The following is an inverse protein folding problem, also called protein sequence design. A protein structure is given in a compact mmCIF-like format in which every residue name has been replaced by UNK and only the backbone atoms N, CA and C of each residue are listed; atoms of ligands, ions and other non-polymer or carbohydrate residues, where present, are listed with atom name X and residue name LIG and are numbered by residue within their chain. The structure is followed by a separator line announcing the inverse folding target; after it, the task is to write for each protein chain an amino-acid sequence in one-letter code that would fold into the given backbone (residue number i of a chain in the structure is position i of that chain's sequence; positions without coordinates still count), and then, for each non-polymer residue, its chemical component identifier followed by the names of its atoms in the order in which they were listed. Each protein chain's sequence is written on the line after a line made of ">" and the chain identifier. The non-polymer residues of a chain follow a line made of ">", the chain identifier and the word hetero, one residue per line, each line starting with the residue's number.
data_IF_367949619876
#
_entry.id   IF_367949619876
#
_cell.length_a   1.000
_cell.length_b   1.000
_cell.length_c   1.000
_cell.angle_alpha   90.00
_cell.angle_beta   90.00
_cell.angle_gamma   90.00
#
_symmetry.space_group_name_H-M   'P 1'
#
loop_
_entity.id
_entity.type
_entity.pdbx_description
1 polymer ?
#
# COMPACT_ATOMS: atom_id res chain seq x y z
N UNK A 1 -49.91 -15.20 -17.04
CA UNK A 1 -49.17 -13.37 -17.75
C UNK A 1 -48.56 -12.86 -16.24
N UNK A 2 -49.34 -12.65 -15.04
CA UNK A 2 -48.65 -11.64 -13.72
C UNK A 2 -47.12 -12.45 -13.59
N UNK A 3 -46.72 -14.25 -13.30
CA UNK A 3 -45.86 -14.36 -12.81
C UNK A 3 -44.03 -13.83 -13.40
N UNK A 4 -44.43 -14.30 -15.43
CA UNK A 4 -43.35 -13.52 -15.87
C UNK A 4 -42.91 -11.82 -16.03
N UNK A 5 -44.27 -10.71 -15.50
CA UNK A 5 -43.77 -10.00 -15.26
C UNK A 5 -43.25 -9.11 -14.51
N UNK A 6 -43.79 -9.92 -13.08
CA UNK A 6 -43.13 -10.17 -11.99
C UNK A 6 -41.38 -10.21 -11.66
N UNK A 7 -41.66 -11.97 -12.84
CA UNK A 7 -40.05 -12.12 -13.07
C UNK A 7 -39.10 -10.92 -13.79
N UNK A 8 -39.31 -10.92 -14.62
CA UNK A 8 -38.96 -9.46 -15.18
C UNK A 8 -38.59 -8.09 -14.92
N UNK A 9 -39.44 -7.44 -14.07
CA UNK A 9 -39.34 -6.61 -12.93
C UNK A 9 -37.88 -6.47 -11.81
N UNK A 10 -38.51 -7.92 -11.23
CA UNK A 10 -37.27 -8.34 -10.43
C UNK A 10 -35.93 -8.47 -10.89
N UNK A 11 -35.73 -9.13 -11.78
CA UNK A 11 -34.28 -9.06 -12.66
C UNK A 11 -33.88 -7.70 -13.03
N UNK A 12 -34.60 -7.06 -13.74
CA UNK A 12 -34.32 -5.48 -14.05
C UNK A 12 -33.65 -4.77 -12.85
N UNK A 13 -34.32 -4.82 -11.86
CA UNK A 13 -34.20 -4.22 -10.47
C UNK A 13 -32.93 -5.11 -9.53
N UNK A 14 -32.40 -6.33 -9.58
CA UNK A 14 -31.39 -6.60 -9.34
C UNK A 14 -29.92 -6.48 -10.47
N UNK A 15 -30.16 -6.10 -11.26
CA UNK A 15 -29.40 -5.76 -12.20
C UNK A 15 -29.00 -4.11 -12.30
N UNK A 16 -29.88 -3.57 -12.10
CA UNK A 16 -29.63 -2.01 -12.16
C UNK A 16 -29.02 -1.86 -10.25
N UNK A 17 -29.49 -2.65 -9.30
CA UNK A 17 -28.78 -2.67 -8.57
C UNK A 17 -27.37 -3.07 -8.20
N UNK A 18 -26.87 -4.12 -9.25
CA UNK A 18 -25.62 -4.42 -9.40
C UNK A 18 -25.02 -3.38 -10.34
N UNK A 19 -25.58 -2.86 -11.47
CA UNK A 19 -25.00 -1.82 -11.79
C UNK A 19 -24.20 -0.40 -11.04
N UNK A 20 -25.30 -0.31 -10.27
CA UNK A 20 -25.01 1.09 -9.00
C UNK A 20 -24.09 0.52 -8.02
N UNK A 21 -23.80 -0.60 -7.58
CA UNK A 21 -22.95 -1.29 -7.03
C UNK A 21 -21.54 -1.05 -7.52
N UNK A 22 -21.15 -1.58 -8.96
CA UNK A 22 -20.46 -1.46 -9.74
C UNK A 22 -19.60 -0.35 -9.89
N UNK A 23 -20.87 1.06 -10.22
CA UNK A 23 -20.46 2.28 -10.29
C UNK A 23 -19.99 2.99 -9.55
N UNK A 24 -20.65 2.79 -7.89
CA UNK A 24 -20.19 3.16 -7.16
C UNK A 24 -18.74 2.87 -6.36
N UNK A 25 -18.34 1.82 -7.01
CA UNK A 25 -17.05 1.41 -6.88
C UNK A 25 -15.29 1.55 -7.82
N UNK A 26 -15.34 2.07 -8.47
CA UNK A 26 -14.52 2.40 -9.83
C UNK A 26 -13.73 2.71 -8.90
N UNK A 27 -13.75 4.18 -8.44
CA UNK A 27 -12.08 4.76 -7.98
C UNK A 27 -11.55 4.37 -6.98
N UNK A 28 -12.63 3.28 -5.98
CA UNK A 28 -11.92 2.76 -5.10
C UNK A 28 -11.42 1.31 -5.71
N UNK A 29 -11.71 0.63 -6.92
CA UNK A 29 -11.04 -0.47 -7.51
C UNK A 29 -9.76 0.21 -7.97
N UNK A 30 -9.58 0.96 -8.19
CA UNK A 30 -8.65 1.53 -9.11
C UNK A 30 -7.21 1.70 -7.79
N UNK A 31 -8.16 1.94 -7.00
CA UNK A 31 -6.66 2.63 -5.38
C UNK A 31 -6.18 1.19 -5.13
N UNK A 32 -7.47 -0.17 -4.86
CA UNK A 32 -7.16 -1.47 -4.36
C UNK A 32 -5.93 -1.70 -5.57
N UNK A 33 -6.38 -1.60 -6.53
CA UNK A 33 -5.56 -1.96 -7.56
C UNK A 33 -4.12 -1.91 -7.63
N UNK A 34 -3.61 -0.28 -7.39
CA UNK A 34 -2.63 -0.45 -7.08
C UNK A 34 -1.72 -0.50 -6.40
N UNK A 35 -2.69 -0.52 -5.06
CA UNK A 35 -2.15 -0.87 -3.40
C UNK A 35 -1.70 -2.36 -3.18
N UNK A 36 -2.18 -3.14 -4.66
CA UNK A 36 -2.48 -4.62 -4.37
C UNK A 36 -0.91 -4.69 -5.25
N UNK A 37 -0.89 -4.06 -6.55
CA UNK A 37 0.17 -3.98 -7.51
C UNK A 37 1.49 -4.12 -7.06
N UNK A 38 1.62 -2.74 -6.35
CA UNK A 38 2.79 -1.99 -5.71
C UNK A 38 3.09 -2.83 -4.64
N UNK A 39 2.47 -3.46 -3.40
CA UNK A 39 2.45 -4.56 -2.12
C UNK A 39 3.18 -5.89 -2.90
N UNK A 40 2.30 -6.19 -3.93
CA UNK A 40 3.04 -7.10 -4.30
C UNK A 40 4.43 -7.40 -4.93
N UNK A 41 4.74 -6.37 -6.09
CA UNK A 41 6.09 -6.13 -6.18
C UNK A 41 7.00 -6.32 -5.17
N UNK A 42 6.89 -5.74 -3.96
CA UNK A 42 7.39 -4.95 -3.29
C UNK A 42 8.33 -6.42 -2.61
N UNK A 43 6.69 -7.27 -2.23
CA UNK A 43 7.15 -8.55 -2.04
C UNK A 43 7.95 -9.80 -2.88
N UNK A 44 7.88 -9.48 -4.15
CA UNK A 44 8.16 -10.55 -5.72
C UNK A 44 9.78 -10.15 -5.64
N UNK A 45 10.12 -8.44 -5.21
CA UNK A 45 11.84 -8.04 -5.59
C UNK A 45 12.23 -8.47 -3.55
N UNK A 46 11.75 -9.44 -2.77
CA UNK A 46 12.34 -9.03 -1.74
C UNK A 46 13.40 -9.99 -1.33
N UNK A 47 14.73 -10.09 -1.09
CA UNK A 47 16.03 -11.33 -1.14
C UNK A 47 16.27 -11.41 0.76
N UNK A 48 16.40 -11.95 1.02
CA UNK A 48 17.28 -11.88 1.74
C UNK A 48 19.08 -11.16 2.36
N UNK A 49 18.89 -10.71 2.95
CA UNK A 49 20.33 -9.41 3.17
C UNK A 49 21.55 -10.32 2.68
N UNK A 50 21.55 -11.98 3.29
CA UNK A 50 22.34 -12.57 3.65
C UNK A 50 22.96 -13.55 1.95
N UNK A 51 22.08 -13.74 1.24
CA UNK A 51 22.09 -13.71 0.11
C UNK A 51 22.65 -13.00 -1.07
N UNK A 52 22.33 -11.52 -0.87
CA UNK A 52 22.82 -10.29 -1.60
C UNK A 52 24.49 -10.36 -1.20
N UNK A 53 24.58 -10.48 0.08
CA UNK A 53 25.94 -10.46 0.47
C UNK A 53 26.69 -11.42 0.07
N UNK A 54 26.35 -12.70 0.08
CA UNK A 54 26.89 -14.05 -0.92
C UNK A 54 27.14 -13.99 -2.02
N UNK A 55 26.25 -13.07 -2.99
CA UNK A 55 26.78 -12.59 -4.69
C UNK A 55 27.77 -12.08 -4.67
N UNK A 56 28.56 -12.75 -5.46
CA UNK A 56 29.59 -11.55 -6.18
C UNK A 56 29.92 -10.80 -6.86
N UNK A 57 28.26 -10.25 -7.16
CA UNK A 57 28.62 -8.98 -8.29
C UNK A 57 27.64 -8.02 -7.56
N UNK A 58 27.44 -8.07 -5.83
CA UNK A 58 26.68 -7.65 -5.39
C UNK A 58 27.50 -5.92 -5.26
N UNK A 59 27.10 -4.81 -5.50
CA UNK A 59 28.25 -3.65 -5.59
C UNK A 59 28.73 -3.37 -4.01
N UNK A 60 30.00 -2.57 -4.39
CA UNK A 60 30.48 -2.05 -2.60
C UNK A 60 29.21 -1.74 -2.27
N UNK A 61 29.43 0.03 -2.31
CA UNK A 61 28.21 0.38 -2.01
C UNK A 61 27.05 0.02 -1.52
N UNK A 62 26.07 -0.99 -1.97
CA UNK A 62 25.24 -1.31 -1.20
C UNK A 62 25.27 -2.75 -0.37
N UNK A 63 26.40 -3.47 -0.91
CA UNK A 63 26.86 -4.27 0.69
C UNK A 63 27.19 -3.73 1.99
N UNK A 64 28.21 -2.34 1.84
CA UNK A 64 28.42 -1.54 3.33
C UNK A 64 27.34 -1.15 3.66
N UNK A 65 26.34 -0.75 3.22
CA UNK A 65 24.87 -0.15 3.70
C UNK A 65 24.24 -1.84 4.34
N UNK A 66 23.87 -2.74 3.36
CA UNK A 66 23.48 -4.08 3.74
C UNK A 66 24.47 -4.44 5.03
N UNK A 67 25.24 -4.07 5.00
CA UNK A 67 26.02 -4.70 6.14
C UNK A 67 25.67 -4.34 7.09
N UNK A 68 25.71 -2.55 7.29
CA UNK A 68 25.41 -1.52 8.17
C UNK A 68 24.03 -1.60 9.05
N UNK A 69 23.00 -2.35 7.93
CA UNK A 69 21.83 -2.84 8.80
C UNK A 69 21.47 -3.61 9.27
N UNK A 70 22.92 -4.96 8.97
CA UNK A 70 22.48 -6.24 9.78
C UNK A 70 23.34 -6.18 11.40
N UNK A 71 24.15 -5.15 10.89
CA UNK A 71 25.40 -4.74 12.08
C UNK A 71 24.03 -3.76 13.12
N UNK A 72 23.59 -2.84 13.21
CA UNK A 72 22.31 -2.09 13.76
C UNK A 72 21.31 -2.54 14.41
N UNK A 73 20.50 -3.98 13.52
CA UNK A 73 19.74 -5.03 13.91
C UNK A 73 19.96 -5.96 14.80
N UNK A 74 21.26 -5.86 14.64
CA UNK A 74 21.77 -7.10 15.58
C UNK A 74 22.31 -6.41 17.18
N UNK A 75 22.82 -5.44 16.72
CA UNK A 75 22.91 -4.21 18.15
C UNK A 75 21.51 -3.92 18.88
N UNK A 76 20.51 -3.60 18.37
CA UNK A 76 19.06 -3.55 19.03
C UNK A 76 18.67 -4.46 19.60
N UNK A 77 19.14 -5.65 18.98
CA UNK A 77 18.23 -7.32 19.56
C UNK A 77 19.33 -7.19 21.26
N UNK A 78 20.84 -7.08 20.61
CA UNK A 78 21.64 -7.46 22.07
C UNK A 78 21.27 -6.60 22.81
N UNK A 79 21.84 -5.15 22.52
CA UNK A 79 22.18 -4.72 23.45
C UNK A 79 20.68 -3.58 24.28
N UNK A 80 19.74 -3.45 23.45
CA UNK A 80 18.69 -2.64 23.45
C UNK A 80 17.48 -3.39 23.83
N UNK A 81 17.61 -4.96 24.11
CA UNK A 81 16.54 -5.38 24.39
C UNK A 81 15.67 -5.76 23.16
N UNK A 82 15.15 -5.35 22.10
CA UNK A 82 14.29 -4.98 20.67
C UNK A 82 14.09 -6.82 20.69
N UNK A 83 12.99 -7.01 20.19
CA UNK A 83 12.60 -8.87 19.90
C UNK A 83 13.80 -9.15 18.45
N UNK A 84 14.14 -10.28 18.70
CA UNK A 84 15.05 -10.64 17.48
C UNK A 84 13.66 -11.51 16.88
N UNK A 85 13.89 -11.12 15.60
CA UNK A 85 12.65 -11.13 14.89
C UNK A 85 13.19 -10.61 13.00
N UNK A 86 12.51 -11.40 12.34
CA UNK A 86 13.13 -10.98 10.58
C UNK A 86 12.59 -9.61 10.25
N UNK A 87 12.61 -8.75 11.25
CA UNK A 87 12.51 -7.13 10.92
C UNK A 87 13.95 -6.67 10.50
N UNK A 88 13.98 -6.04 8.78
CA UNK A 88 15.08 -5.68 8.28
C UNK A 88 16.37 -6.75 7.91
N UNK A 89 16.15 -7.69 7.71
CA UNK A 89 16.69 -9.02 7.43
C UNK A 89 16.65 -9.33 5.95
N UNK A 90 15.65 -8.67 5.36
CA UNK A 90 15.34 -8.60 3.52
C UNK A 90 15.39 -7.27 3.18
N UNK A 91 15.77 -7.24 1.73
CA UNK A 91 16.10 -6.10 0.89
C UNK A 91 15.12 -6.42 -0.35
N UNK A 92 14.96 -5.30 -0.77
CA UNK A 92 13.64 -5.36 -1.99
C UNK A 92 14.33 -3.92 -2.66
N UNK A 93 15.36 -4.69 -4.27
CA UNK A 93 15.52 -3.09 -4.91
C UNK A 93 14.23 -3.04 -5.74
N UNK A 94 13.68 -1.89 -5.45
CA UNK A 94 12.75 -1.24 -6.52
C UNK A 94 12.95 -0.72 -7.64
N UNK A 95 14.13 -0.14 -7.52
CA UNK A 95 14.66 0.73 -8.97
C UNK A 95 14.19 1.76 -9.31
N UNK A 96 13.38 2.75 -8.07
CA UNK A 96 12.68 3.60 -8.02
C UNK A 96 12.87 4.62 -6.17
N UNK A 97 13.54 5.40 -6.30
CA UNK A 97 13.94 6.12 -5.40
C UNK A 97 12.58 5.96 -3.69
N UNK A 98 11.67 6.19 -4.01
CA UNK A 98 10.63 5.53 -2.66
C UNK A 98 9.43 4.68 -3.40
N UNK A 99 9.42 3.76 -1.87
CA UNK A 99 8.27 2.61 -1.63
C UNK A 99 7.15 2.68 -1.93
N UNK A 100 6.76 4.33 -1.38
CA UNK A 100 5.36 4.66 -0.90
C UNK A 100 4.96 6.11 -1.07
N UNK A 101 4.20 6.61 -1.19
CA UNK A 101 3.82 8.10 -1.15
C UNK A 101 2.36 7.97 -0.33
N UNK A 102 2.33 8.43 0.85
CA UNK A 102 1.76 9.00 1.87
C UNK A 102 1.11 10.33 1.43
N UNK A 103 -0.08 10.31 1.58
CA UNK A 103 -1.02 11.56 1.31
C UNK A 103 -1.41 11.99 2.68
N UNK A 104 -1.63 12.76 3.56
CA UNK A 104 -2.50 13.03 5.06
C UNK A 104 -2.95 14.38 4.36
N UNK A 105 -3.80 14.69 5.17
CA UNK A 105 -4.70 15.67 4.94
C UNK A 105 -5.55 15.96 6.47
N UNK A 106 -5.82 17.24 6.81
CA UNK A 106 -6.76 18.06 7.64
C UNK A 106 -7.46 19.39 7.45
N UNK A 107 -8.18 19.47 8.22
CA UNK A 107 -8.89 20.92 7.84
C UNK A 107 -8.01 22.25 8.46
N UNK A 108 -8.20 23.44 7.94
CA UNK A 108 -7.61 24.47 7.91
C UNK A 108 -7.32 24.66 9.85
N UNK A 109 -6.42 25.16 10.40
CA UNK A 109 -6.49 25.20 11.54
C UNK A 109 -6.72 23.41 12.83
N UNK A 110 -6.71 22.61 12.31
CA UNK A 110 -7.56 21.30 12.59
C UNK A 110 -6.41 20.10 12.77
N UNK A 111 -5.65 19.64 13.60
CA UNK A 111 -4.70 18.64 14.16
C UNK A 111 -4.98 17.74 13.41
N UNK A 112 -6.50 17.36 13.44
CA UNK A 112 -6.67 16.02 13.77
C UNK A 112 -6.69 15.48 12.04
N UNK A 113 -5.99 14.53 11.72
CA UNK A 113 -6.29 14.20 10.28
C UNK A 113 -7.52 13.12 9.77
N UNK A 114 -7.68 13.49 8.90
CA UNK A 114 -8.88 12.78 8.10
C UNK A 114 -8.24 11.34 7.82
N UNK A 115 -9.65 10.41 8.20
CA UNK A 115 -9.23 9.28 8.62
C UNK A 115 -9.70 8.61 6.99
N UNK A 116 -9.18 7.27 6.69
CA UNK A 116 -9.45 6.76 5.79
C UNK A 116 -9.27 5.18 6.23
N UNK A 117 -10.94 4.44 6.27
CA UNK A 117 -11.20 3.12 6.35
C UNK A 117 -11.42 2.14 5.17
N UNK A 118 -10.50 1.32 5.68
CA UNK A 118 -10.51 -0.06 5.00
C UNK A 118 -10.91 -0.93 5.86
N UNK A 119 -11.39 -2.61 5.09
CA UNK A 119 -12.16 -3.92 5.58
C UNK A 119 -11.55 -4.33 6.56
N UNK A 120 -9.90 -4.14 5.82
CA UNK A 120 -9.26 -5.11 6.86
C UNK A 120 -8.25 -4.64 7.75
N UNK A 121 -8.03 -3.59 7.47
CA UNK A 121 -6.57 -2.62 7.53
C UNK A 121 -7.01 -1.58 9.17
N UNK A 122 -8.68 -1.39 9.24
CA UNK A 122 -9.38 -0.35 10.09
C UNK A 122 -8.85 1.07 9.31
N UNK A 123 -9.22 1.58 10.06
CA UNK A 123 -9.15 3.41 10.29
C UNK A 123 -7.63 3.81 9.97
N UNK A 124 -6.82 4.18 9.32
CA UNK A 124 -5.85 5.11 8.96
C UNK A 124 -5.74 6.26 8.98
N UNK A 125 -4.77 7.20 9.26
CA UNK A 125 -4.42 8.94 8.87
C UNK A 125 -4.07 9.14 7.69
N UNK A 126 -3.81 8.34 6.97
CA UNK A 126 -2.86 8.79 6.13
C UNK A 126 -3.22 8.01 4.44
N UNK A 127 -3.00 8.07 3.38
CA UNK A 127 -3.56 7.50 2.08
C UNK A 127 -2.27 7.74 1.38
N UNK A 128 -1.98 5.58 1.42
CA UNK A 128 -0.53 5.34 0.77
C UNK A 128 -1.09 4.98 -0.87
N UNK A 129 0.31 5.42 -2.04
CA UNK A 129 0.15 5.44 -3.42
C UNK A 129 1.32 4.88 -3.73
N UNK A 130 1.37 3.64 -4.24
CA UNK A 130 3.17 3.28 -4.70
C UNK A 130 3.21 4.21 -6.39
N UNK A 131 2.63 5.42 -7.09
CA UNK A 131 2.76 5.89 -7.89
C UNK A 131 2.56 7.33 -7.26
N UNK A 132 3.89 8.17 -7.52
CA UNK A 132 4.01 9.64 -6.92
C UNK A 132 2.31 10.58 -7.99
N UNK A 133 2.77 10.01 -9.16
CA UNK A 133 1.14 11.11 -10.00
C UNK A 133 -0.22 11.03 -9.41
N UNK A 134 -0.14 9.53 -8.54
CA UNK A 134 -1.45 9.05 -8.34
C UNK A 134 -1.62 9.93 -6.73
N UNK A 135 -0.82 9.96 -6.38
CA UNK A 135 -0.53 10.75 -4.72
C UNK A 135 -0.71 11.58 -4.83
N UNK A 136 -0.13 12.34 -5.91
CA UNK A 136 -0.84 14.25 -5.86
C UNK A 136 -1.65 14.73 -6.85
N UNK A 137 -2.52 13.78 -7.43
CA UNK A 137 -3.56 13.78 -7.97
C UNK A 137 -4.95 13.98 -6.63
N UNK A 138 -4.81 12.66 -5.87
CA UNK A 138 -5.50 12.98 -4.82
C UNK A 138 -5.19 13.89 -4.03
N UNK A 139 -4.29 14.24 -3.38
CA UNK A 139 -3.82 15.64 -2.77
C UNK A 139 -4.29 16.74 -3.31
N UNK A 140 -4.13 17.14 -4.75
CA UNK A 140 -4.71 18.32 -4.94
C UNK A 140 -6.37 18.11 -5.31
N UNK A 141 -7.51 17.07 -5.51
CA UNK A 141 -8.79 16.55 -5.23
C UNK A 141 -8.74 17.39 -3.45
N UNK A 142 -8.30 16.80 -2.79
CA UNK A 142 -8.68 17.29 -1.15
C UNK A 142 -8.09 18.65 -0.96
N UNK A 143 -7.17 19.70 -1.32
CA UNK A 143 -7.31 20.77 -1.68
C UNK A 143 -8.04 21.80 -2.04
N UNK A 144 -9.09 21.01 -3.06
CA UNK A 144 -9.83 21.96 -4.26
C UNK A 144 -10.98 22.27 -3.07
N UNK A 145 -11.96 20.73 -2.02
CA UNK A 145 -13.04 20.51 -1.39
C UNK A 145 -12.66 20.92 0.28
#
# INVERSE_FOLDING_TARGET
>A
MKLLFIHSVLMRRTLLLCILLVVSGCATLGYYGQSIGGQWEVWDKSKSIDEILAAPDTADPLREKLQMVLNVRDFASSELALPDNDSYRSYADLQRPFVVWNVFAAKPFELNLKRWCFPFAGCVGYRGYFAQADAQAFADQLAAG
#
